data_IF_403375896334
#
_entry.id   IF_403375896334
#
_cell.length_a   1.000
_cell.length_b   1.000
_cell.length_c   1.000
_cell.angle_alpha   90.00
_cell.angle_beta   90.00
_cell.angle_gamma   90.00
#
_symmetry.space_group_name_H-M   'P 1'
#
loop_
_entity.id
_entity.type
_entity.pdbx_description
1 polymer ?
#
# COMPACT_ATOMS: atom_id res chain seq x y z
N UNK A 1 -23.82 9.17 -5.08
CA UNK A 1 -25.18 8.37 -5.03
C UNK A 1 -25.49 7.44 -5.52
N UNK A 2 -25.34 7.69 -7.29
CA UNK A 2 -25.22 6.29 -8.13
C UNK A 2 -24.76 5.15 -7.51
N UNK A 3 -23.15 5.01 -7.46
CA UNK A 3 -22.29 4.31 -7.18
C UNK A 3 -22.46 3.29 -6.04
N UNK A 4 -23.32 3.84 -5.14
CA UNK A 4 -24.15 3.01 -3.63
C UNK A 4 -25.40 2.68 -4.03
N UNK A 5 -26.16 2.94 -5.11
CA UNK A 5 -27.10 2.57 -5.64
C UNK A 5 -27.03 1.34 -6.71
N UNK A 6 -25.95 1.50 -7.14
CA UNK A 6 -25.65 0.45 -8.09
C UNK A 6 -24.69 -0.92 -7.35
N UNK A 7 -24.68 -0.48 -6.13
CA UNK A 7 -23.68 -1.40 -4.99
C UNK A 7 -25.07 -2.56 -4.41
N UNK A 8 -26.19 -1.34 -3.98
CA UNK A 8 -27.35 -1.43 -3.56
C UNK A 8 -28.19 -2.64 -4.29
N UNK A 9 -28.41 -2.23 -6.15
CA UNK A 9 -28.74 -3.28 -7.02
C UNK A 9 -28.01 -4.38 -7.50
N UNK A 10 -26.48 -4.28 -7.17
CA UNK A 10 -26.04 -5.46 -7.23
C UNK A 10 -25.37 -5.86 -8.56
N UNK A 11 -25.29 -4.41 -9.00
CA UNK A 11 -24.78 -4.13 -10.63
C UNK A 11 -23.13 -3.80 -9.96
N UNK A 12 -22.59 -3.57 -9.24
CA UNK A 12 -21.22 -3.23 -8.90
C UNK A 12 -21.35 -3.92 -7.12
N UNK A 13 -20.62 -4.92 -6.74
CA UNK A 13 -20.39 -5.97 -5.75
C UNK A 13 -19.08 -5.36 -4.63
N UNK A 14 -17.83 -4.33 -4.84
CA UNK A 14 -17.08 -4.08 -4.40
C UNK A 14 -16.93 -2.65 -5.09
N UNK A 15 -16.80 -2.06 -3.79
CA UNK A 15 -16.72 -0.41 -4.27
C UNK A 15 -15.59 0.60 -3.52
N UNK A 16 -14.95 1.08 -4.06
CA UNK A 16 -13.86 2.09 -3.15
C UNK A 16 -14.33 3.67 -3.55
N UNK A 17 -14.70 4.09 -2.15
CA UNK A 17 -14.54 5.56 -2.19
C UNK A 17 -13.79 6.22 -1.46
N UNK A 18 -12.62 6.88 -1.78
CA UNK A 18 -11.65 7.96 -1.82
C UNK A 18 -12.38 9.23 -1.67
N UNK A 19 -12.07 9.84 -1.12
CA UNK A 19 -12.71 11.01 -0.40
C UNK A 19 -11.74 12.10 0.38
N UNK A 20 -11.37 13.48 0.21
CA UNK A 20 -10.09 13.84 1.23
C UNK A 20 -11.36 14.15 3.10
N UNK A 21 -10.46 14.23 3.51
CA UNK A 21 -11.02 14.65 5.10
C UNK A 21 -12.07 15.72 4.97
N UNK A 22 -13.29 15.79 5.98
CA UNK A 22 -14.52 16.51 6.13
C UNK A 22 -15.04 16.54 5.08
N UNK A 23 -14.82 15.96 3.92
CA UNK A 23 -15.63 15.41 2.51
C UNK A 23 -17.46 14.66 2.72
N UNK A 24 -17.52 15.04 4.19
CA UNK A 24 -19.21 13.82 4.50
C UNK A 24 -19.34 12.58 3.94
N UNK A 25 -17.81 12.30 3.61
CA UNK A 25 -17.64 10.80 3.37
C UNK A 25 -18.19 9.52 4.38
N UNK A 26 -18.10 9.94 5.71
CA UNK A 26 -18.50 8.40 6.57
C UNK A 26 -20.11 9.21 6.86
N UNK A 27 -20.39 9.87 6.94
CA UNK A 27 -22.00 10.62 7.04
C UNK A 27 -22.95 9.99 5.32
N UNK A 28 -22.54 10.30 4.41
CA UNK A 28 -23.32 9.73 3.40
C UNK A 28 -22.83 8.50 2.73
N UNK A 29 -21.73 7.86 3.04
CA UNK A 29 -21.50 6.67 2.66
C UNK A 29 -21.45 5.56 3.71
N UNK A 30 -21.68 5.78 4.82
CA UNK A 30 -21.61 4.67 5.60
C UNK A 30 -22.48 5.27 6.82
N UNK A 31 -22.96 6.31 7.54
CA UNK A 31 -24.25 7.00 8.05
C UNK A 31 -25.59 6.37 7.57
N UNK A 32 -25.50 7.18 6.60
CA UNK A 32 -26.96 7.58 6.07
C UNK A 32 -27.19 6.67 5.18
N UNK A 33 -25.99 5.66 4.73
CA UNK A 33 -25.96 4.78 3.63
C UNK A 33 -26.78 3.27 4.16
N UNK A 34 -26.16 3.27 5.25
CA UNK A 34 -26.37 1.81 6.06
C UNK A 34 -27.57 2.38 6.86
N UNK A 35 -28.10 3.64 7.18
CA UNK A 35 -29.88 3.85 7.62
C UNK A 35 -30.85 3.48 6.27
N UNK A 36 -30.51 4.10 5.19
CA UNK A 36 -31.11 3.65 3.86
C UNK A 36 -31.22 2.39 3.22
N UNK A 37 -30.05 1.65 3.37
CA UNK A 37 -30.73 0.13 3.48
C UNK A 37 -31.32 -0.71 4.23
N UNK A 38 -31.23 -0.58 5.16
CA UNK A 38 -32.32 -1.16 6.49
C UNK A 38 -33.74 -0.51 6.35
N UNK A 39 -33.68 0.76 5.77
CA UNK A 39 -34.92 1.37 5.35
C UNK A 39 -35.12 0.63 3.95
N UNK A 40 -34.52 -0.15 3.01
CA UNK A 40 -35.57 -0.49 2.32
C UNK A 40 -35.38 -1.97 2.07
N UNK A 41 -34.70 -2.88 3.26
CA UNK A 41 -34.33 -4.16 3.40
C UNK A 41 -34.38 -4.63 5.03
N UNK A 42 -34.82 -4.24 6.28
CA UNK A 42 -35.12 -4.43 7.41
C UNK A 42 -34.56 -6.13 8.38
N UNK A 43 -34.20 -6.86 6.96
CA UNK A 43 -33.43 -7.73 7.13
C UNK A 43 -31.93 -8.13 6.99
N UNK A 44 -31.61 -6.95 6.12
CA UNK A 44 -30.31 -7.03 5.97
C UNK A 44 -29.29 -7.12 7.21
N UNK A 45 -27.56 -7.67 7.21
CA UNK A 45 -26.98 -8.11 8.05
C UNK A 45 -25.92 -7.60 8.03
N UNK A 46 -25.22 -6.39 8.20
CA UNK A 46 -24.59 -5.46 8.14
C UNK A 46 -23.29 -5.57 8.94
N UNK A 47 -21.74 -5.59 8.52
CA UNK A 47 -20.72 -4.83 9.37
C UNK A 47 -20.31 -3.96 9.03
N UNK A 48 -20.42 -3.00 10.28
CA UNK A 48 -19.42 -1.54 9.95
C UNK A 48 -18.09 -1.71 10.87
N UNK A 49 -16.57 -1.98 9.90
CA UNK A 49 -15.08 -1.90 10.62
C UNK A 49 -14.70 -0.20 10.55
N UNK A 50 -14.01 -0.23 11.67
CA UNK A 50 -13.80 1.29 11.32
C UNK A 50 -11.87 1.26 12.18
N UNK A 51 -11.45 2.14 12.64
CA UNK A 51 -10.24 2.05 13.16
C UNK A 51 -10.27 1.55 14.75
N UNK A 52 -11.02 2.52 15.61
CA UNK A 52 -10.85 2.07 16.74
C UNK A 52 -11.78 2.11 17.50
N UNK A 53 -12.40 1.56 18.51
CA UNK A 53 -13.58 1.01 19.55
C UNK A 53 -14.33 2.29 19.64
N UNK A 54 -14.25 3.21 20.55
CA UNK A 54 -14.76 4.63 20.25
C UNK A 54 -14.71 5.07 19.49
N UNK A 55 -14.31 5.27 18.27
CA UNK A 55 -15.28 5.36 16.63
C UNK A 55 -16.23 4.39 16.38
N UNK A 56 -16.09 3.36 16.59
CA UNK A 56 -16.79 2.12 16.49
C UNK A 56 -18.43 2.54 16.95
N UNK A 57 -18.40 3.02 18.60
CA UNK A 57 -19.26 3.47 19.42
C UNK A 57 -20.10 4.57 18.77
N UNK A 58 -18.96 5.28 18.67
CA UNK A 58 -20.02 6.80 18.24
C UNK A 58 -20.62 6.98 16.74
N UNK A 59 -19.91 5.66 15.81
CA UNK A 59 -20.81 5.52 14.62
C UNK A 59 -22.12 4.67 15.15
N UNK A 60 -21.65 3.73 15.71
CA UNK A 60 -23.25 3.14 15.81
C UNK A 60 -24.06 4.20 16.71
N UNK A 61 -23.71 4.85 17.69
CA UNK A 61 -24.59 6.03 18.18
C UNK A 61 -25.27 6.70 17.36
N UNK A 62 -24.90 7.34 16.56
CA UNK A 62 -25.29 8.02 15.23
C UNK A 62 -26.09 7.08 14.17
N UNK A 63 -25.98 6.12 14.17
CA UNK A 63 -27.08 5.60 13.35
C UNK A 63 -28.58 4.91 13.83
N UNK A 64 -28.02 4.85 15.42
CA UNK A 64 -29.07 4.31 16.32
C UNK A 64 -30.32 5.68 16.05
N UNK A 65 -29.11 7.01 16.37
CA UNK A 65 -30.38 7.89 16.23
C UNK A 65 -31.26 8.29 15.49
N UNK A 66 -30.33 7.84 14.29
CA UNK A 66 -30.99 8.25 12.76
C UNK A 66 -32.04 7.39 12.75
N UNK A 67 -32.22 5.96 13.33
CA UNK A 67 -32.83 4.82 12.93
C UNK A 67 -34.02 5.18 13.82
N UNK A 68 -34.01 5.67 15.36
CA UNK A 68 -35.14 6.47 15.99
C UNK A 68 -35.73 7.54 15.74
N UNK A 69 -35.27 8.64 14.81
CA UNK A 69 -35.53 9.66 14.39
C UNK A 69 -37.05 9.71 13.60
N UNK A 70 -38.23 10.41 13.88
CA UNK A 70 -38.94 10.64 13.80
C UNK A 70 -39.45 10.37 12.10
N UNK A 71 -38.75 11.40 11.46
CA UNK A 71 -38.35 11.88 10.08
C UNK A 71 -38.33 9.82 9.48
N UNK A 72 -37.28 9.76 10.11
CA UNK A 72 -37.06 8.18 9.29
C UNK A 72 -38.01 6.83 9.70
N UNK A 73 -38.54 6.96 10.91
CA UNK A 73 -39.43 6.10 11.29
C UNK A 73 -40.95 6.75 9.86
N UNK A 74 -41.39 7.82 9.80
CA UNK A 74 -42.40 8.45 8.85
C UNK A 74 -41.69 7.94 7.58
N UNK A 75 -40.65 7.81 6.91
CA UNK A 75 -40.17 7.24 5.57
C UNK A 75 -40.08 5.57 5.38
N UNK A 76 -39.41 5.00 6.91
CA UNK A 76 -39.19 3.83 6.46
C UNK A 76 -39.82 2.72 7.48
N UNK A 77 -41.52 2.81 7.51
CA UNK A 77 -42.07 2.60 8.84
C UNK A 77 -42.31 0.52 9.29
N UNK A 78 -41.38 -0.07 8.03
CA UNK A 78 -41.39 -1.06 8.60
C UNK A 78 -40.27 -1.26 9.43
N UNK A 79 -38.86 -0.48 9.49
CA UNK A 79 -38.20 -0.25 10.13
C UNK A 79 -37.74 0.16 11.78
N UNK A 80 -38.32 -1.15 12.46
CA UNK A 80 -37.82 -0.75 13.87
C UNK A 80 -37.14 -1.60 14.86
N UNK A 81 -36.29 -1.35 15.94
CA UNK A 81 -34.95 -1.52 16.33
C UNK A 81 -35.70 -2.19 17.60
N UNK A 82 -35.40 -3.12 18.20
CA UNK A 82 -35.59 -3.76 19.39
C UNK A 82 -35.03 -3.24 20.50
N UNK A 83 -35.72 -2.56 21.54
CA UNK A 83 -34.74 -1.55 22.26
C UNK A 83 -34.04 -2.41 23.21
N UNK A 84 -34.25 -3.49 23.63
CA UNK A 84 -34.22 -4.33 24.69
C UNK A 84 -32.63 -4.69 24.19
N UNK A 85 -32.18 -4.76 23.10
CA UNK A 85 -30.89 -5.49 22.86
C UNK A 85 -29.57 -4.38 21.69
N UNK A 86 -30.24 -3.00 21.75
CA UNK A 86 -29.53 -1.86 21.14
C UNK A 86 -28.21 -1.29 21.67
N UNK A 87 -27.46 -1.99 21.76
CA UNK A 87 -26.11 -1.70 22.26
C UNK A 87 -25.48 -0.86 21.30
N UNK A 88 -24.70 0.75 21.35
CA UNK A 88 -24.38 1.09 20.57
C UNK A 88 -23.78 0.25 18.99
N UNK A 89 -22.72 -0.56 19.45
CA UNK A 89 -22.25 -1.18 18.49
C UNK A 89 -23.42 -2.70 17.84
N UNK A 90 -23.96 -2.99 18.59
CA UNK A 90 -24.84 -4.22 18.03
C UNK A 90 -26.43 -3.60 17.84
N UNK A 91 -26.82 -3.04 16.54
CA UNK A 91 -27.90 -3.02 16.23
C UNK A 91 -28.90 -3.94 16.15
N UNK A 92 -29.96 -3.96 16.52
CA UNK A 92 -30.74 -5.51 15.77
C UNK A 92 -32.91 -4.58 15.19
N UNK A 93 -32.92 -5.13 14.19
CA UNK A 93 -34.30 -4.77 13.67
C UNK A 93 -34.88 -5.86 14.22
N UNK A 94 -36.39 -5.33 14.19
CA UNK A 94 -37.03 -6.71 14.62
C UNK A 94 -38.08 -7.53 13.31
N UNK A 95 -37.36 -7.24 12.34
CA UNK A 95 -37.52 -8.00 11.01
C UNK A 95 -36.21 -9.19 10.95
N UNK A 96 -35.43 -8.90 12.33
CA UNK A 96 -34.36 -9.70 12.14
C UNK A 96 -32.60 -9.63 11.29
N UNK A 97 -32.60 -8.60 10.80
CA UNK A 97 -31.42 -7.24 10.53
C UNK A 97 -30.77 -6.85 11.70
N UNK A 98 -29.39 -6.38 10.88
CA UNK A 98 -28.61 -6.18 11.94
C UNK A 98 -27.64 -5.40 11.42
N UNK A 99 -26.71 -4.80 12.79
CA UNK A 99 -25.89 -4.05 12.32
C UNK A 99 -24.49 -3.80 13.40
N UNK A 100 -23.53 -4.62 13.03
CA UNK A 100 -22.44 -4.61 14.51
C UNK A 100 -21.61 -3.34 13.64
N UNK A 101 -21.12 -3.22 14.95
CA UNK A 101 -20.39 -1.75 14.38
C UNK A 101 -18.67 -2.43 15.41
N UNK A 102 -17.43 -2.38 14.64
CA UNK A 102 -16.53 -3.35 15.39
C UNK A 102 -15.49 -2.19 14.96
N UNK A 103 -14.10 -2.13 15.48
CA UNK A 103 -12.64 -1.85 15.34
C UNK A 103 -12.47 -2.96 14.27
N UNK A 104 -11.27 -2.89 13.43
CA UNK A 104 -10.19 -3.60 13.01
C UNK A 104 -9.69 -4.39 14.50
N UNK A 105 -9.73 -3.78 15.31
CA UNK A 105 -8.67 -4.18 16.68
C UNK A 105 -9.68 -5.53 17.54
N UNK A 106 -10.62 -5.30 17.58
CA UNK A 106 -11.66 -5.92 18.22
C UNK A 106 -12.46 -6.76 17.21
N UNK A 107 -11.95 -7.48 16.25
CA UNK A 107 -12.78 -8.08 15.52
C UNK A 107 -13.59 -9.44 15.66
N UNK A 108 -14.84 -9.71 15.86
CA UNK A 108 -15.66 -10.42 16.16
C UNK A 108 -15.55 -11.76 15.58
N UNK A 109 -15.38 -13.34 15.97
CA UNK A 109 -15.58 -13.96 14.88
C UNK A 109 -16.47 -14.75 15.10
N UNK A 110 -17.28 -15.54 14.31
CA UNK A 110 -19.16 -15.94 14.40
C UNK A 110 -19.88 -15.08 13.78
N UNK A 111 -19.90 -14.04 13.13
CA UNK A 111 -20.90 -13.12 12.87
C UNK A 111 -20.82 -13.43 11.10
N UNK A 112 -21.82 -13.08 10.31
CA UNK A 112 -22.28 -13.11 9.02
C UNK A 112 -22.34 -12.08 8.68
N UNK A 113 -22.51 -11.47 7.05
CA UNK A 113 -22.91 -10.37 6.93
C UNK A 113 -23.58 -10.31 5.55
N UNK A 114 -24.52 -9.34 4.71
CA UNK A 114 -25.10 -9.46 3.45
C UNK A 114 -23.56 -8.45 2.81
N UNK A 115 -23.75 -7.11 3.86
CA UNK A 115 -22.67 -6.08 3.72
C UNK A 115 -21.75 -6.10 4.42
N UNK A 116 -20.40 -5.55 4.42
CA UNK A 116 -19.38 -5.28 4.99
C UNK A 116 -18.87 -3.93 4.44
N UNK A 117 -18.86 -2.86 5.31
CA UNK A 117 -18.61 -1.84 4.90
C UNK A 117 -17.26 -1.21 5.73
N UNK A 118 -16.20 -0.58 5.26
CA UNK A 118 -14.91 -0.24 6.33
C UNK A 118 -15.05 1.19 5.91
N UNK A 119 -14.77 2.13 7.10
CA UNK A 119 -14.58 3.53 7.24
C UNK A 119 -13.66 3.84 7.89
N UNK A 120 -12.83 4.32 7.21
CA UNK A 120 -11.08 4.73 7.59
C UNK A 120 -10.66 3.67 8.57
N UNK A 121 -10.12 2.45 7.65
CA UNK A 121 -9.54 1.54 9.11
C UNK A 121 -8.34 1.81 9.75
N UNK A 122 -7.83 3.12 9.23
CA UNK A 122 -6.25 3.10 9.52
C UNK A 122 -6.14 4.88 9.90
N UNK A 123 -5.64 5.42 10.92
CA UNK A 123 -4.95 6.50 10.96
C UNK A 123 -3.67 7.18 9.91
N UNK A 124 -3.77 8.38 9.45
CA UNK A 124 -2.77 8.93 9.04
C UNK A 124 -1.51 9.03 9.76
N UNK A 125 -1.55 9.20 10.55
CA UNK A 125 0.19 9.16 11.54
C UNK A 125 0.56 7.38 11.79
N UNK A 126 -0.16 6.47 11.43
CA UNK A 126 0.16 5.17 11.35
C UNK A 126 0.62 4.57 10.27
N UNK A 127 0.72 5.55 9.29
CA UNK A 127 1.51 4.97 7.90
C UNK A 127 2.81 4.83 7.86
N UNK A 128 3.51 5.28 8.89
CA UNK A 128 4.88 5.00 8.74
C UNK A 128 5.02 3.64 9.77
N UNK A 129 4.34 2.99 9.55
CA UNK A 129 4.30 1.91 10.85
C UNK A 129 3.59 0.18 9.39
N UNK A 130 4.84 0.16 8.50
CA UNK A 130 4.32 -1.00 8.16
C UNK A 130 4.01 -2.55 8.32
N UNK A 131 4.27 -2.70 9.92
CA UNK A 131 3.75 -3.86 10.15
C UNK A 131 2.15 -3.73 10.82
N UNK A 132 1.65 -2.31 11.25
CA UNK A 132 0.39 -2.05 11.26
C UNK A 132 -0.14 -1.28 10.23
N UNK A 133 0.12 -1.27 8.53
CA UNK A 133 -0.21 -1.05 7.12
C UNK A 133 -0.95 -2.70 7.20
N UNK A 134 0.39 -3.79 7.65
CA UNK A 134 0.04 -4.84 7.17
C UNK A 134 -0.62 -6.18 8.03
N UNK A 135 -1.06 -5.33 9.24
CA UNK A 135 -2.06 -6.17 10.27
C UNK A 135 -3.43 -5.79 9.61
N UNK A 136 -3.67 -4.49 9.55
CA UNK A 136 -4.89 -3.97 8.43
C UNK A 136 -5.16 -5.12 7.24
N UNK A 137 -3.92 -4.77 6.34
CA UNK A 137 -4.29 -5.59 5.25
C UNK A 137 -4.91 -7.34 5.81
N UNK A 138 -4.09 -7.88 6.31
CA UNK A 138 -4.61 -9.18 7.15
C UNK A 138 -5.86 -9.30 7.62
N UNK A 139 -6.02 -8.66 8.50
CA UNK A 139 -7.24 -8.76 9.22
C UNK A 139 -8.60 -8.13 8.32
N UNK A 140 -8.43 -7.41 7.15
CA UNK A 140 -9.19 -7.06 6.03
C UNK A 140 -9.66 -9.04 5.33
N UNK A 141 -8.20 -9.48 4.84
CA UNK A 141 -8.17 -10.19 4.03
C UNK A 141 -8.48 -11.72 4.62
N UNK A 142 -8.15 -12.04 6.01
CA UNK A 142 -9.12 -13.15 6.86
C UNK A 142 -9.58 -12.88 7.67
N UNK A 143 -10.06 -12.01 8.30
CA UNK A 143 -11.18 -11.24 9.11
C UNK A 143 -12.02 -11.11 8.34
N UNK A 144 -12.75 -10.06 7.76
CA UNK A 144 -13.79 -9.31 6.85
C UNK A 144 -13.75 -9.81 5.90
N UNK A 145 -13.20 -10.40 4.91
CA UNK A 145 -13.62 -10.54 3.54
C UNK A 145 -14.51 -12.03 3.72
N UNK A 146 -13.81 -12.73 4.34
CA UNK A 146 -14.83 -14.11 5.17
C UNK A 146 -15.90 -14.39 5.69
N UNK A 147 -16.23 -12.68 5.84
CA UNK A 147 -17.66 -12.78 6.69
C UNK A 147 -18.96 -12.39 5.96
N UNK A 148 -18.67 -12.34 4.55
CA UNK A 148 -19.94 -12.55 3.81
C UNK A 148 -20.62 -13.89 3.85
N UNK A 149 -21.92 -13.53 4.07
CA UNK A 149 -23.17 -14.97 3.94
C UNK A 149 -23.16 -15.43 2.89
N UNK A 150 -23.07 -14.97 1.47
CA UNK A 150 -22.66 -15.08 0.39
C UNK A 150 -21.96 -14.53 -0.11
N UNK A 151 -20.66 -15.62 -1.03
CA UNK A 151 -19.38 -14.80 -1.51
C UNK A 151 -19.94 -14.21 -3.11
N UNK A 152 -21.13 -14.48 -3.51
CA UNK A 152 -21.73 -14.04 -4.88
C UNK A 152 -22.60 -13.03 -4.83
N UNK A 153 -23.40 -12.79 -4.10
CA UNK A 153 -24.68 -11.89 -3.78
C UNK A 153 -24.06 -10.71 -2.55
N UNK A 154 -23.45 -10.85 -1.77
CA UNK A 154 -22.74 -10.41 -0.43
C UNK A 154 -21.64 -8.97 -1.17
N UNK A 155 -21.76 -7.85 -0.39
CA UNK A 155 -21.33 -6.54 -0.86
C UNK A 155 -20.15 -6.24 0.06
N UNK A 156 -19.15 -5.05 -0.59
CA UNK A 156 -18.20 -4.51 0.09
C UNK A 156 -17.92 -3.35 -0.18
N UNK A 157 -18.23 -2.53 0.67
CA UNK A 157 -17.63 -0.84 0.81
C UNK A 157 -16.71 -0.62 1.49
N UNK A 158 -15.56 -0.11 0.87
CA UNK A 158 -14.67 0.83 1.48
C UNK A 158 -14.83 1.92 1.28
N UNK A 159 -14.64 2.94 2.52
CA UNK A 159 -14.69 4.58 2.73
C UNK A 159 -12.95 4.83 3.06
N UNK A 160 -12.44 5.89 2.72
CA UNK A 160 -11.46 6.09 3.27
C UNK A 160 -10.52 7.81 2.55
N UNK A 161 -10.29 8.07 2.94
CA UNK A 161 -9.08 8.88 2.32
C UNK A 161 -7.86 8.30 2.20
N UNK A 162 -7.56 7.71 1.13
CA UNK A 162 -5.65 7.81 0.69
C UNK A 162 -4.70 8.32 1.91
N UNK A 163 -3.78 7.41 2.42
CA UNK A 163 -2.87 7.95 3.23
C UNK A 163 -1.60 7.22 2.81
N UNK A 164 -1.52 6.12 1.93
CA UNK A 164 -0.24 5.86 1.52
C UNK A 164 -0.31 4.91 -0.07
N UNK A 165 0.70 4.87 -0.82
CA UNK A 165 0.68 3.66 -2.30
C UNK A 165 0.03 2.44 -1.38
N UNK A 166 0.68 1.86 -0.03
CA UNK A 166 -0.18 0.44 -0.44
C UNK A 166 -0.52 0.48 1.22
N UNK A 167 -1.90 1.63 1.12
CA UNK A 167 -2.70 1.40 1.97
C UNK A 167 -3.91 0.20 1.96
N UNK A 168 -5.03 -0.08 2.42
CA UNK A 168 -5.87 -0.77 2.09
C UNK A 168 -6.51 -0.68 0.81
N UNK A 169 -6.74 0.66 0.07
CA UNK A 169 -7.25 0.60 -0.81
C UNK A 169 -6.15 0.48 -2.01
N UNK A 170 -4.54 0.81 -1.87
CA UNK A 170 -3.74 0.38 -3.24
C UNK A 170 -4.05 -1.31 -3.17
N UNK A 171 -3.96 -2.07 -1.89
CA UNK A 171 -3.65 -3.34 -1.73
C UNK A 171 -4.96 -4.20 -2.78
N UNK A 172 -6.27 -3.48 -2.91
CA UNK A 172 -7.45 -3.72 -3.41
C UNK A 172 -7.32 -3.69 -4.84
N UNK A 173 -7.04 -2.18 -5.17
CA UNK A 173 -7.15 -2.23 -6.70
C UNK A 173 -6.19 -3.09 -7.25
N UNK A 174 -5.01 -3.40 -6.31
CA UNK A 174 -3.51 -3.66 -7.33
C UNK A 174 -4.04 -5.63 -7.30
N UNK A 175 -5.32 -6.12 -6.55
CA UNK A 175 -5.86 -7.42 -6.54
C UNK A 175 -6.73 -7.42 -7.34
N UNK A 176 -7.73 -6.54 -7.68
CA UNK A 176 -8.74 -6.11 -8.63
C UNK A 176 -10.10 -6.30 -7.85
N UNK A 177 -10.71 -6.27 -9.41
CA UNK A 177 -12.53 -6.53 -8.59
C UNK A 177 -13.01 -5.52 -8.35
N UNK A 178 -12.62 -4.34 -7.86
CA UNK A 178 -13.27 -3.57 -7.54
C UNK A 178 -13.40 -2.36 -8.38
N UNK A 179 -14.69 -1.74 -7.65
CA UNK A 179 -14.90 0.21 -9.20
C UNK A 179 -14.10 0.74 -7.55
N UNK A 180 -14.05 1.69 -8.65
CA UNK A 180 -12.93 2.84 -7.61
C UNK A 180 -13.73 4.13 -8.12
N UNK A 181 -13.98 5.00 -6.84
CA UNK A 181 -14.61 6.32 -7.31
C UNK A 181 -13.34 6.88 -6.24
N UNK A 182 -12.69 7.74 -6.95
CA UNK A 182 -11.41 8.75 -6.66
C UNK A 182 -12.37 10.47 -6.66
N UNK A 183 -12.23 10.84 -5.48
CA UNK A 183 -12.87 12.12 -4.99
C UNK A 183 -12.16 13.24 -4.82
N UNK A 184 -10.94 13.97 -5.65
CA UNK A 184 -9.71 14.51 -5.04
C UNK A 184 -10.64 15.85 -4.79
N UNK A 185 -9.58 16.87 -3.94
CA UNK A 185 -10.39 17.76 -3.43
C UNK A 185 -10.27 19.10 -4.74
N UNK A 186 -9.40 18.86 -5.93
CA UNK A 186 -9.33 19.79 -7.13
C UNK A 186 -9.24 18.83 -8.28
N UNK A 187 -10.10 18.67 -9.27
CA UNK A 187 -10.09 18.19 -10.60
C UNK A 187 -8.58 18.26 -10.99
N UNK A 188 -7.86 17.55 -11.15
CA UNK A 188 -6.54 18.15 -12.25
C UNK A 188 -6.87 17.08 -13.68
N UNK A 189 -8.45 16.01 -14.11
CA UNK A 189 -8.94 16.10 -15.28
C UNK A 189 -10.29 16.43 -15.42
N UNK A 190 -10.49 16.36 -16.23
CA UNK A 190 -11.93 16.07 -16.78
C UNK A 190 -12.73 14.83 -16.26
N UNK A 191 -13.16 14.19 -15.45
CA UNK A 191 -14.14 13.07 -15.44
C UNK A 191 -15.59 13.33 -15.36
N UNK A 192 -16.13 12.04 -16.26
CA UNK A 192 -17.79 12.58 -16.39
C UNK A 192 -18.44 11.30 -15.19
N UNK A 193 -18.85 11.47 -14.22
CA UNK A 193 -19.85 10.85 -13.46
C UNK A 193 -21.55 10.58 -13.88
N UNK A 194 -21.96 9.46 -14.02
CA UNK A 194 -23.21 9.50 -13.93
C UNK A 194 -23.74 10.10 -12.73
N UNK A 195 -25.33 10.88 -12.89
CA UNK A 195 -26.05 10.98 -11.60
C UNK A 195 -27.28 10.17 -11.76
N UNK A 196 -28.33 9.93 -10.82
CA UNK A 196 -29.64 10.34 -10.62
C UNK A 196 -30.27 10.21 -11.98
N UNK A 197 -31.37 9.53 -12.66
CA UNK A 197 -32.71 10.05 -13.53
C UNK A 197 -31.46 10.06 -14.72
N UNK A 198 -30.55 9.52 -15.09
CA UNK A 198 -30.05 9.43 -16.62
C UNK A 198 -29.40 11.03 -16.71
N UNK A 199 -29.02 11.59 -15.73
CA UNK A 199 -28.01 12.65 -15.53
C UNK A 199 -26.38 12.50 -15.76
N UNK A 200 -25.68 13.60 -15.96
CA UNK A 200 -24.57 13.27 -15.76
C UNK A 200 -23.76 14.65 -15.09
N UNK A 201 -22.73 14.62 -14.91
CA UNK A 201 -22.08 15.80 -14.24
C UNK A 201 -20.35 15.57 -15.08
N UNK A 202 -19.71 16.52 -15.37
CA UNK A 202 -18.27 16.73 -15.94
C UNK A 202 -17.66 17.31 -15.10
N UNK A 203 -16.59 17.11 -14.93
CA UNK A 203 -15.77 18.19 -13.74
C UNK A 203 -15.18 18.48 -14.74
N UNK A 204 -14.20 19.83 -14.46
CA UNK A 204 -13.33 20.49 -14.89
C UNK A 204 -12.36 20.94 -14.66
N UNK A 205 -10.96 20.88 -15.14
CA UNK A 205 -9.67 21.02 -14.34
C UNK A 205 -10.04 22.23 -13.98
N UNK A 206 -9.12 22.06 -12.66
CA UNK A 206 -8.93 23.33 -11.01
C UNK A 206 -10.29 23.40 -10.22
N UNK A 207 -11.34 22.53 -11.18
CA UNK A 207 -12.46 22.73 -9.95
C UNK A 207 -12.59 21.78 -8.82
N UNK A 208 -13.47 22.60 -7.52
CA UNK A 208 -13.11 21.97 -6.62
C UNK A 208 -14.14 21.17 -5.76
N UNK A 209 -14.18 20.16 -5.70
CA UNK A 209 -15.30 19.49 -4.94
C UNK A 209 -15.95 20.18 -3.69
N UNK A 210 -15.40 20.95 -3.15
CA UNK A 210 -16.20 21.89 -2.10
C UNK A 210 -15.33 23.20 -2.06
N UNK A 211 -15.79 23.98 -2.87
CA UNK A 211 -15.66 25.49 -3.10
C UNK A 211 -16.13 26.53 -1.83
N UNK A 212 -17.53 26.07 -1.18
CA UNK A 212 -17.46 26.86 -0.14
C UNK A 212 -16.62 26.64 1.04
N UNK A 213 -15.29 25.49 0.65
CA UNK A 213 -14.44 25.54 2.43
C UNK A 213 -13.07 25.73 1.37
N UNK A 214 -12.73 25.50 0.62
CA UNK A 214 -11.26 25.47 -0.30
C UNK A 214 -11.56 26.00 -1.36
N UNK A 215 -10.26 27.29 -1.69
CA UNK A 215 -9.86 28.06 -2.62
C UNK A 215 -8.27 27.29 -2.95
N UNK A 216 -7.84 28.33 -3.75
CA UNK A 216 -6.66 28.21 -4.18
C UNK A 216 -5.56 28.11 -2.98
N UNK A 217 -5.81 29.60 -2.17
CA UNK A 217 -5.12 30.04 -0.84
C UNK A 217 -5.09 29.11 -0.03
N UNK A 218 -6.15 28.64 0.38
CA UNK A 218 -6.33 27.48 1.47
C UNK A 218 -5.66 26.41 0.99
N UNK A 219 -5.89 25.73 -0.48
CA UNK A 219 -5.25 24.57 -0.60
C UNK A 219 -3.46 24.49 -0.64
N UNK A 220 -3.01 25.75 -0.98
CA UNK A 220 -1.74 26.38 -1.00
C UNK A 220 -0.86 25.85 0.64
N UNK A 221 -2.02 26.63 1.48
CA UNK A 221 -1.35 26.68 2.65
C UNK A 221 -1.64 25.13 3.65
N UNK A 222 -2.59 24.33 3.36
CA UNK A 222 -3.04 23.22 3.64
C UNK A 222 -1.55 22.05 2.92
N UNK A 223 -1.05 22.32 1.80
CA UNK A 223 0.11 21.90 1.10
C UNK A 223 1.30 22.24 1.94
N UNK A 224 1.29 23.07 2.00
CA UNK A 224 2.60 23.68 2.86
C UNK A 224 2.71 23.10 4.92
N UNK A 225 1.52 23.18 5.37
CA UNK A 225 1.69 22.45 6.34
C UNK A 225 1.78 21.03 6.48
N UNK A 226 1.35 20.46 5.45
CA UNK A 226 1.23 18.95 5.66
C UNK A 226 2.22 18.33 4.75
N UNK A 227 2.90 19.07 3.97
CA UNK A 227 3.91 18.40 3.07
C UNK A 227 3.46 17.62 1.62
N UNK A 228 4.25 17.65 0.54
CA UNK A 228 3.34 17.22 -0.84
C UNK A 228 2.97 16.15 -0.48
N UNK A 229 3.79 15.09 -0.12
CA UNK A 229 3.03 13.62 0.15
C UNK A 229 1.96 13.51 0.55
N UNK A 230 1.87 13.81 2.09
CA UNK A 230 0.62 13.83 2.82
C UNK A 230 -0.37 14.43 1.85
N UNK A 231 -0.29 15.79 1.88
CA UNK A 231 -1.28 16.48 0.34
C UNK A 231 -1.79 15.27 -0.51
N UNK A 232 -0.73 14.85 -1.69
CA UNK A 232 -1.05 14.36 -2.83
C UNK A 232 -2.09 13.39 -2.07
N UNK A 233 -1.62 12.78 -1.03
CA UNK A 233 -2.18 10.71 -0.42
C UNK A 233 -3.64 11.40 -0.20
N UNK A 234 -4.26 12.60 0.93
CA UNK A 234 -5.18 12.73 2.09
C UNK A 234 -6.11 13.93 0.71
N UNK A 235 -5.74 14.60 0.11
CA UNK A 235 -5.88 15.86 -0.56
C UNK A 235 -6.59 15.85 -2.07
N UNK A 236 -5.81 14.89 -2.48
CA UNK A 236 -5.84 14.46 -4.00
C UNK A 236 -6.27 12.70 -4.34
N UNK A 237 -6.14 12.45 -3.27
CA UNK A 237 -6.77 10.66 -2.99
C UNK A 237 -5.30 10.36 -3.95
N UNK A 238 -4.43 10.52 -4.59
CA UNK A 238 -3.07 10.43 -5.32
C UNK A 238 -1.85 10.13 -4.37
N UNK A 239 -2.39 8.95 -3.85
CA UNK A 239 -0.55 8.93 -2.85
C UNK A 239 0.41 8.20 -3.63
N UNK A 240 1.79 9.79 -3.18
CA UNK A 240 3.27 9.10 -3.87
C UNK A 240 3.86 8.72 -2.50
N UNK A 241 5.07 7.77 -3.42
CA UNK A 241 5.73 7.74 -1.48
C UNK A 241 6.60 8.91 -1.41
N UNK A 242 6.21 8.99 -0.13
CA UNK A 242 7.20 10.23 0.75
C UNK A 242 8.68 10.18 -0.36
N UNK A 243 8.84 11.56 -0.71
CA UNK A 243 10.18 11.96 -1.85
C UNK A 243 11.05 11.17 -0.66
N UNK A 244 12.17 10.55 -0.96
CA UNK A 244 12.92 9.57 -0.10
C UNK A 244 14.18 11.14 -0.43
N UNK A 245 13.58 11.79 0.67
CA UNK A 245 14.75 12.97 0.99
C UNK A 245 16.19 12.26 1.45
N UNK A 246 16.40 11.11 2.03
CA UNK A 246 17.78 10.50 2.21
C UNK A 246 18.66 10.85 0.68
N UNK A 247 17.77 10.96 -0.90
CA UNK A 247 18.72 10.82 -1.89
C UNK A 247 18.10 11.58 -2.50
N UNK A 248 19.17 12.44 -3.57
CA UNK A 248 18.97 13.68 -4.36
C UNK A 248 19.15 12.69 -5.90
N UNK A 249 18.30 12.31 -6.37
CA UNK A 249 17.69 11.36 -7.50
C UNK A 249 18.80 12.12 -8.91
N UNK A 250 18.97 13.51 -8.79
CA UNK A 250 19.66 14.57 -10.11
C UNK A 250 20.98 14.41 -10.27
N UNK A 251 21.62 13.48 -8.73
CA UNK A 251 23.08 13.33 -8.47
C UNK A 251 23.37 12.09 -9.14
N UNK A 252 22.62 11.14 -9.81
CA UNK A 252 22.94 9.84 -10.44
C UNK A 252 23.24 10.60 -11.80
N UNK A 253 24.81 9.81 -12.34
CA UNK A 253 24.86 10.24 -13.54
C UNK A 253 24.46 8.39 -14.15
N UNK A 254 24.84 8.75 -15.71
CA UNK A 254 24.37 7.90 -16.03
C UNK A 254 25.01 7.52 -17.43
N UNK A 255 26.09 6.09 -17.87
CA UNK A 255 27.06 5.60 -18.07
C UNK A 255 25.86 4.82 -20.03
N UNK A 256 26.86 5.09 -20.86
CA UNK A 256 26.29 3.28 -21.57
C UNK A 256 27.92 2.52 -21.43
N UNK A 257 27.14 1.04 -21.33
CA UNK A 257 28.26 0.23 -20.69
C UNK A 257 29.37 -0.30 -21.96
N UNK A 258 29.14 -0.01 -23.23
CA UNK A 258 29.87 0.22 -24.44
C UNK A 258 30.62 0.86 -24.41
N UNK A 259 30.96 2.42 -23.56
CA UNK A 259 31.80 3.67 -23.38
C UNK A 259 32.93 3.06 -23.02
N UNK A 260 32.40 2.72 -21.29
CA UNK A 260 33.24 2.52 -20.17
C UNK A 260 34.07 0.45 -20.37
N UNK A 261 33.59 0.29 -20.74
CA UNK A 261 34.07 -1.10 -21.05
C UNK A 261 35.86 -1.54 -20.60
N UNK A 262 36.30 -0.18 -21.24
CA UNK A 262 37.92 -0.28 -21.24
C UNK A 262 38.41 0.47 -19.66
N UNK A 263 37.53 1.28 -19.18
CA UNK A 263 37.43 1.69 -18.29
C UNK A 263 37.44 1.16 -17.21
N UNK A 264 36.48 0.55 -16.79
CA UNK A 264 36.00 -0.87 -16.04
C UNK A 264 36.77 -2.38 -15.82
N UNK A 265 37.80 -2.27 -17.07
CA UNK A 265 38.44 -3.50 -16.81
C UNK A 265 39.23 -3.79 -15.75
N UNK A 266 40.18 -2.74 -15.27
CA UNK A 266 40.52 -2.46 -14.11
C UNK A 266 39.70 -2.60 -12.77
N UNK A 267 38.55 -2.12 -12.91
CA UNK A 267 37.97 -2.15 -11.83
C UNK A 267 37.62 -3.26 -10.91
N UNK A 268 37.54 -3.06 -9.59
CA UNK A 268 36.76 -4.12 -8.20
C UNK A 268 34.77 -4.32 -8.80
N UNK A 269 34.85 -5.46 -9.07
CA UNK A 269 33.62 -5.98 -9.49
C UNK A 269 33.12 -6.69 -8.49
N UNK A 270 31.91 -6.37 -7.94
CA UNK A 270 30.96 -6.82 -7.21
C UNK A 270 29.50 -7.22 -7.61
N UNK A 271 29.40 -8.50 -7.10
CA UNK A 271 27.85 -8.85 -7.07
C UNK A 271 27.75 -8.75 -5.52
N UNK A 272 26.72 -8.54 -5.34
CA UNK A 272 25.88 -8.12 -4.16
C UNK A 272 24.72 -9.21 -4.12
N UNK A 273 24.32 -9.91 -2.71
CA UNK A 273 23.23 -10.43 -2.85
C UNK A 273 22.64 -10.30 -1.53
N UNK A 274 21.58 -9.99 -1.63
CA UNK A 274 20.78 -10.13 -0.16
C UNK A 274 19.69 -11.58 -0.65
N UNK A 275 19.66 -12.58 0.33
CA UNK A 275 19.11 -14.39 0.25
C UNK A 275 17.62 -14.16 0.86
N UNK A 276 16.87 -14.29 -0.01
CA UNK A 276 15.58 -14.71 0.46
C UNK A 276 15.16 -16.37 -0.05
N UNK A 277 14.73 -17.63 0.75
CA UNK A 277 14.60 -19.10 0.16
C UNK A 277 13.09 -19.39 -0.33
N UNK A 278 12.26 -18.59 -1.23
CA UNK A 278 10.67 -19.11 -0.48
C UNK A 278 10.63 -18.67 -2.16
N UNK A 279 9.58 -19.53 -2.45
CA UNK A 279 8.60 -19.56 -4.05
C UNK A 279 7.41 -19.37 -3.59
N UNK A 280 6.75 -18.55 -2.31
CA UNK A 280 5.40 -18.09 -2.51
C UNK A 280 5.52 -16.76 -2.64
N UNK A 281 4.08 -16.16 -3.33
CA UNK A 281 4.07 -14.99 -3.57
C UNK A 281 4.17 -13.92 -2.77
N UNK A 282 3.81 -13.70 -1.05
CA UNK A 282 4.04 -13.01 -0.39
C UNK A 282 5.56 -13.59 0.36
N UNK A 283 6.70 -13.68 0.00
CA UNK A 283 7.54 -13.90 0.41
C UNK A 283 8.79 -12.70 -0.03
N UNK A 284 9.99 -12.43 0.02
CA UNK A 284 11.17 -11.37 0.36
C UNK A 284 11.64 -12.21 -1.05
N UNK A 285 12.39 -11.24 -2.07
CA UNK A 285 13.01 -11.96 -3.16
C UNK A 285 14.14 -12.00 -2.65
N UNK A 286 14.85 -13.12 -3.32
CA UNK A 286 16.48 -12.66 -3.66
C UNK A 286 16.90 -11.84 -4.69
N UNK A 287 17.38 -11.25 -4.03
CA UNK A 287 17.83 -9.57 -5.20
C UNK A 287 19.61 -9.18 -5.18
N UNK A 288 20.32 -9.27 -5.89
CA UNK A 288 21.51 -9.03 -6.82
C UNK A 288 21.34 -7.64 -7.23
N UNK A 289 22.99 -6.98 -6.77
CA UNK A 289 23.10 -5.70 -7.50
C UNK A 289 24.39 -6.18 -7.92
N UNK A 290 25.36 -5.70 -9.11
CA UNK A 290 26.59 -5.78 -9.51
C UNK A 290 27.13 -4.79 -9.69
N UNK A 291 28.12 -4.27 -9.27
CA UNK A 291 28.61 -2.91 -9.18
C UNK A 291 30.73 -3.39 -9.58
N UNK A 292 30.74 -2.54 -10.24
CA UNK A 292 32.25 -2.02 -10.44
C UNK A 292 32.64 -1.10 -9.93
N UNK A 293 33.74 -0.65 -8.84
CA UNK A 293 34.22 0.82 -8.62
C UNK A 293 35.65 0.59 -8.93
N UNK A 294 35.90 1.73 -8.59
CA UNK A 294 37.58 2.62 -9.00
C UNK A 294 37.86 3.79 -8.27
N UNK A 295 38.72 4.69 -8.82
CA UNK A 295 39.06 5.75 -8.11
C UNK A 295 37.64 6.84 -8.74
N UNK A 296 37.58 6.69 -9.34
CA UNK A 296 36.33 7.70 -10.31
C UNK A 296 34.63 8.17 -9.43
N UNK A 297 34.69 6.27 -9.34
CA UNK A 297 33.07 6.18 -9.00
C UNK A 297 32.61 4.90 -8.71
N UNK A 298 31.54 4.47 -8.08
CA UNK A 298 30.80 3.33 -8.20
C UNK A 298 29.72 2.95 -9.24
N UNK A 299 29.86 2.43 -10.15
CA UNK A 299 29.44 1.81 -11.25
C UNK A 299 28.28 0.31 -11.14
N UNK A 300 26.79 0.73 -10.83
CA UNK A 300 25.90 0.05 -11.12
C UNK A 300 25.41 -0.65 -12.41
N UNK A 301 26.04 -1.77 -12.74
CA UNK A 301 26.14 -2.42 -13.64
C UNK A 301 25.10 -3.21 -14.63
N UNK A 302 24.57 -3.64 -13.67
CA UNK A 302 23.34 -4.77 -12.96
C UNK A 302 22.21 -4.83 -11.95
N UNK A 303 21.22 -4.71 -11.99
CA UNK A 303 20.34 -5.30 -10.81
C UNK A 303 18.56 -6.04 -11.10
N UNK A 304 18.66 -7.55 -10.26
CA UNK A 304 17.34 -7.93 -10.58
C UNK A 304 16.88 -9.09 -9.14
N UNK A 305 16.15 -9.26 -9.15
CA UNK A 305 15.43 -10.08 -8.30
C UNK A 305 14.82 -11.54 -9.32
N UNK A 306 14.89 -12.85 -7.82
CA UNK A 306 14.71 -13.91 -8.13
C UNK A 306 13.31 -14.14 -7.19
N UNK A 307 12.27 -15.36 -7.38
CA UNK A 307 11.95 -16.20 -6.44
C UNK A 307 12.74 -17.50 -6.26
N UNK A 308 12.65 -18.21 -5.82
CA UNK A 308 14.17 -19.45 -5.87
C UNK A 308 13.88 -20.17 -4.67
N UNK A 309 13.91 -21.72 -4.53
CA UNK A 309 14.66 -22.48 -3.63
C UNK A 309 16.03 -22.25 -3.16
N UNK A 310 16.32 -22.40 -2.27
CA UNK A 310 17.94 -22.05 -1.65
C UNK A 310 19.32 -23.10 -2.69
N UNK A 311 18.59 -24.28 -3.02
CA UNK A 311 19.50 -24.87 -4.28
C UNK A 311 19.40 -24.48 -5.65
N UNK A 312 18.09 -23.43 -6.13
CA UNK A 312 18.11 -22.62 -7.28
C UNK A 312 19.17 -21.19 -7.10
N UNK A 313 19.04 -20.62 -5.97
CA UNK A 313 19.66 -19.39 -5.72
C UNK A 313 21.15 -19.84 -6.02
N UNK A 314 21.78 -20.96 -4.96
CA UNK A 314 23.07 -21.31 -5.24
C UNK A 314 23.87 -21.51 -6.51
N UNK A 315 22.89 -22.12 -7.91
CA UNK A 315 23.04 -22.45 -8.90
C UNK A 315 23.39 -20.93 -9.59
N UNK A 316 22.35 -20.20 -9.65
CA UNK A 316 22.31 -18.89 -9.60
C UNK A 316 23.20 -17.72 -10.01
N UNK A 317 24.17 -17.67 -8.13
CA UNK A 317 25.05 -17.09 -8.02
C UNK A 317 25.99 -17.91 -8.11
N UNK A 318 26.46 -19.17 -8.05
CA UNK A 318 27.98 -19.51 -9.01
C UNK A 318 27.76 -19.13 -10.39
N UNK A 319 26.94 -19.70 -11.30
CA UNK A 319 26.27 -19.43 -12.41
C UNK A 319 27.33 -17.52 -12.79
N UNK A 320 26.35 -16.93 -12.85
CA UNK A 320 26.63 -15.78 -13.04
C UNK A 320 27.88 -15.56 -12.30
N UNK A 321 28.66 -15.62 -11.04
CA UNK A 321 29.88 -15.53 -10.59
C UNK A 321 31.21 -16.46 -11.64
N UNK A 322 30.64 -17.45 -12.18
CA UNK A 322 31.85 -18.19 -13.20
C UNK A 322 31.78 -17.51 -14.30
N UNK A 323 30.40 -16.79 -14.91
CA UNK A 323 30.49 -16.05 -16.10
C UNK A 323 31.00 -14.57 -16.63
N UNK A 324 30.52 -14.04 -15.59
CA UNK A 324 31.04 -12.87 -15.14
C UNK A 324 32.37 -12.50 -14.73
N UNK A 325 32.86 -13.05 -13.78
CA UNK A 325 34.58 -13.31 -12.59
C UNK A 325 34.88 -12.06 -11.91
N UNK A 326 33.34 -11.63 -11.00
CA UNK A 326 33.57 -10.66 -10.00
C UNK A 326 34.55 -10.87 -9.47
N UNK A 327 35.37 -9.80 -8.57
CA UNK A 327 36.48 -10.10 -7.62
C UNK A 327 36.22 -10.21 -6.29
N UNK A 328 34.81 -10.03 -5.88
CA UNK A 328 33.79 -10.25 -4.75
C UNK A 328 32.32 -10.61 -5.12
N UNK A 329 32.12 -11.71 -4.42
CA UNK A 329 30.58 -11.86 -4.27
C UNK A 329 30.44 -12.25 -2.45
N UNK A 330 29.50 -11.02 -2.52
CA UNK A 330 28.96 -10.72 -0.88
C UNK A 330 27.42 -11.37 -1.03
N UNK A 331 27.41 -12.02 0.36
CA UNK A 331 26.28 -13.05 0.43
C UNK A 331 25.70 -12.40 1.65
N UNK A 332 24.36 -11.76 2.23
CA UNK A 332 24.12 -11.78 3.23
C UNK A 332 24.18 -12.76 4.40
N UNK A 333 24.77 -12.61 5.45
CA UNK A 333 24.73 -13.64 6.69
C UNK A 333 23.26 -13.36 7.07
N UNK A 334 22.49 -13.96 6.91
CA UNK A 334 21.05 -14.36 7.69
C UNK A 334 21.48 -15.96 8.31
N UNK A 335 20.42 -16.19 9.09
CA UNK A 335 20.15 -18.07 10.09
C UNK A 335 20.37 -18.93 8.73
N UNK A 336 19.70 -18.91 8.10
CA UNK A 336 19.35 -19.15 6.55
C UNK A 336 20.14 -19.54 5.53
N UNK A 337 20.95 -18.33 5.11
CA UNK A 337 22.41 -18.27 4.09
C UNK A 337 23.43 -18.69 4.79
N UNK A 338 23.87 -19.58 5.65
CA UNK A 338 25.38 -19.78 6.12
C UNK A 338 25.99 -20.81 5.52
N UNK A 339 24.63 -22.39 5.56
CA UNK A 339 24.97 -23.37 5.06
C UNK A 339 25.13 -22.75 3.11
N UNK A 340 24.43 -22.10 2.29
CA UNK A 340 24.59 -21.87 1.77
C UNK A 340 25.93 -20.87 1.12
N UNK A 341 26.62 -19.60 1.91
CA UNK A 341 27.64 -18.78 1.94
C UNK A 341 28.98 -20.28 1.91
N UNK A 342 28.93 -21.81 2.82
CA UNK A 342 29.76 -22.31 2.89
C UNK A 342 30.19 -22.96 1.43
N UNK A 343 28.30 -23.62 1.07
CA UNK A 343 28.61 -24.10 -0.19
C UNK A 343 29.08 -23.53 -1.34
N UNK A 344 28.66 -21.87 -1.69
CA UNK A 344 29.26 -21.46 -2.60
C UNK A 344 30.98 -20.98 -2.79
N UNK A 345 31.23 -21.05 -1.41
CA UNK A 345 32.87 -20.66 -0.43
C UNK A 345 33.52 -22.10 -1.20
N UNK A 346 32.98 -23.00 -1.50
CA UNK A 346 33.46 -24.42 -1.48
C UNK A 346 33.45 -24.67 -3.04
N UNK A 347 32.48 -24.23 -4.04
CA UNK A 347 32.05 -24.25 -5.29
C UNK A 347 33.20 -23.22 -5.55
N UNK A 348 33.34 -22.16 -5.40
CA UNK A 348 34.15 -21.33 -5.66
C UNK A 348 35.52 -21.46 -6.34
N UNK A 349 35.96 -22.76 -5.99
CA UNK A 349 37.69 -23.14 -6.74
C UNK A 349 38.46 -21.66 -6.52
N UNK A 350 38.48 -20.74 -5.87
CA UNK A 350 39.27 -19.61 -6.03
C UNK A 350 39.46 -18.76 -7.04
N UNK A 351 37.89 -19.06 -7.97
CA UNK A 351 38.14 -18.21 -8.85
C UNK A 351 37.54 -16.05 -8.29
N UNK A 352 37.01 -16.20 -7.78
CA UNK A 352 36.20 -15.03 -6.62
C UNK A 352 36.44 -15.36 -4.98
N UNK A 353 36.15 -14.06 -4.43
CA UNK A 353 36.40 -14.57 -3.27
C UNK A 353 35.22 -14.16 -2.38
N UNK A 354 34.33 -15.05 -1.80
CA UNK A 354 33.13 -15.27 -1.05
C UNK A 354 33.53 -14.14 0.40
N UNK A 355 32.55 -13.37 0.27
CA UNK A 355 32.56 -12.18 1.53
C UNK A 355 31.05 -12.47 2.54
N UNK A 356 30.94 -12.67 3.64
CA UNK A 356 29.62 -12.51 4.53
C UNK A 356 29.21 -11.35 4.69
N UNK A 357 28.32 -10.43 3.99
CA UNK A 357 27.65 -9.63 4.32
C UNK A 357 27.07 -9.58 5.75
N UNK A 358 27.36 -8.73 6.39
CA UNK A 358 27.12 -8.21 7.61
C UNK A 358 26.07 -7.06 7.79
N UNK A 359 24.92 -7.18 8.12
CA UNK A 359 23.99 -6.37 8.76
C UNK A 359 24.18 -5.93 10.09
N UNK A 360 25.46 -5.08 10.75
CA UNK A 360 25.37 -4.41 11.81
C UNK A 360 24.44 -4.51 12.66
N UNK A 361 24.04 -4.30 13.53
CA UNK A 361 23.16 -3.94 14.49
C UNK A 361 22.07 -2.78 14.38
N UNK A 362 22.04 -2.29 13.41
CA UNK A 362 21.97 -0.80 12.69
C UNK A 362 20.77 -1.08 11.81
N UNK A 363 19.63 0.00 12.30
CA UNK A 363 17.83 -0.12 11.34
C UNK A 363 19.22 -0.13 9.80
N UNK A 364 17.70 -0.33 8.81
CA UNK A 364 17.50 -0.07 7.63
C UNK A 364 18.40 1.11 6.87
N UNK A 365 17.62 1.82 7.39
CA UNK A 365 17.91 3.65 7.31
C UNK A 365 18.69 3.60 7.81
N UNK A 366 19.61 3.73 8.69
CA UNK A 366 21.02 3.72 9.25
C UNK A 366 22.36 3.67 8.52
N UNK A 367 21.94 2.01 7.75
CA UNK A 367 22.90 1.34 6.92
C UNK A 367 23.04 1.98 5.31
N UNK A 368 21.93 2.74 5.37
CA UNK A 368 21.69 3.39 4.05
C UNK A 368 22.53 4.73 4.07
N UNK A 369 21.76 5.02 5.60
CA UNK A 369 22.76 6.69 5.58
C UNK A 369 23.95 6.31 5.15
N UNK A 370 24.93 5.72 5.38
CA UNK A 370 26.58 5.46 5.28
C UNK A 370 26.72 5.73 4.15
N UNK A 371 25.95 5.38 2.74
CA UNK A 371 26.34 5.26 1.32
C UNK A 371 25.46 6.19 0.64
N UNK A 372 24.50 7.21 1.13
CA UNK A 372 23.41 8.10 0.71
C UNK A 372 24.81 9.37 0.29
N UNK A 373 26.18 9.42 1.05
CA UNK A 373 26.98 10.79 0.81
C UNK A 373 27.13 10.05 -0.33
N UNK A 374 27.43 8.61 -1.17
CA UNK A 374 28.09 8.59 -2.39
C UNK A 374 26.86 9.15 -3.69
N UNK A 375 25.88 8.96 -3.39
CA UNK A 375 24.60 9.55 -4.14
C UNK A 375 24.80 11.08 -4.05
N UNK A 376 24.76 11.63 -3.26
CA UNK A 376 24.72 12.82 -2.64
C UNK A 376 26.02 13.85 -3.26
N UNK A 377 26.96 13.18 -3.58
CA UNK A 377 28.06 13.88 -4.37
C UNK A 377 28.36 13.51 -5.53
N UNK A 378 27.11 12.46 -6.36
CA UNK A 378 27.44 12.40 -7.68
C UNK A 378 29.07 11.55 -7.80
N UNK A 379 28.84 10.56 -7.16
CA UNK A 379 29.95 8.86 -7.38
C UNK A 379 29.50 7.64 -7.61
N UNK A 380 27.97 8.44 -8.05
CA UNK A 380 27.05 6.74 -8.27
C UNK A 380 27.10 7.08 -9.68
N UNK A 381 27.23 5.91 -10.17
CA UNK A 381 26.86 5.90 -11.99
C UNK A 381 25.84 5.04 -12.41
N UNK A 382 24.77 4.95 -13.13
CA UNK A 382 23.96 3.84 -13.67
C UNK A 382 24.17 3.35 -14.99
N UNK A 383 23.78 2.12 -15.47
CA UNK A 383 23.95 1.92 -16.53
C UNK A 383 22.78 1.98 -17.42
N UNK A 384 23.09 2.83 -18.51
CA UNK A 384 21.60 2.89 -19.86
C UNK A 384 21.55 1.69 -20.41
N UNK A 385 19.87 1.34 -20.39
CA UNK A 385 19.52 0.65 -21.28
C UNK A 385 19.63 -1.05 -20.77
N UNK A 386 19.66 -0.95 -19.30
CA UNK A 386 19.35 -2.12 -18.37
C UNK A 386 18.18 -2.00 -17.23
N UNK A 387 17.02 -2.81 -18.00
CA UNK A 387 15.77 -2.99 -17.25
C UNK A 387 16.05 -2.84 -15.66
N UNK A 388 16.88 -3.48 -14.75
CA UNK A 388 17.07 -4.40 -13.78
C UNK A 388 17.60 -2.32 -12.89
N UNK A 389 18.06 -1.99 -13.73
CA UNK A 389 18.77 -0.31 -13.02
C UNK A 389 17.16 0.39 -12.58
N UNK A 390 16.05 0.45 -13.32
CA UNK A 390 14.98 1.22 -13.21
C UNK A 390 13.69 0.40 -12.04
N UNK A 391 14.34 -1.08 -12.04
CA UNK A 391 13.73 -1.65 -10.90
C UNK A 391 14.20 -1.12 -9.26
N UNK A 392 15.72 -0.94 -9.92
CA UNK A 392 16.37 -0.78 -8.26
C UNK A 392 15.83 0.94 -7.99
N UNK A 393 15.94 1.75 -8.92
CA UNK A 393 15.55 3.48 -9.01
C UNK A 393 14.04 3.32 -8.46
N UNK A 394 13.37 2.30 -8.57
CA UNK A 394 11.84 2.42 -7.98
C UNK A 394 11.98 1.69 -6.71
N UNK A 395 12.41 0.85 -6.19
CA UNK A 395 12.67 0.71 -4.67
C UNK A 395 13.28 1.44 -4.27
N UNK A 396 14.31 1.92 -4.82
CA UNK A 396 15.09 3.19 -4.21
C UNK A 396 14.18 4.64 -3.66
N UNK A 397 13.05 4.88 -4.35
CA UNK A 397 12.15 5.92 -4.06
C UNK A 397 11.02 5.91 -3.44
N UNK A 398 10.56 4.32 -2.76
CA UNK A 398 10.02 3.94 -1.93
C UNK A 398 10.60 3.61 -0.25
N UNK A 399 12.21 3.26 -0.98
CA UNK A 399 12.74 3.36 0.77
C UNK A 399 12.25 5.05 1.43
N UNK A 400 12.28 4.34 2.93
CA UNK A 400 12.59 2.96 3.36
C UNK A 400 10.99 2.28 3.77
N UNK A 401 10.07 3.11 3.09
CA UNK A 401 8.78 2.77 3.13
C UNK A 401 8.10 1.81 1.95
N UNK A 402 8.56 1.50 0.94
CA UNK A 402 8.15 0.67 -0.12
C UNK A 402 7.41 -0.73 -0.10
N UNK A 403 6.68 -1.98 -0.90
CA UNK A 403 6.52 -2.59 -0.74
C UNK A 403 7.75 -3.60 -0.88
N UNK A 404 8.66 -2.95 -1.27
CA UNK A 404 9.95 -3.86 -1.48
C UNK A 404 11.35 -3.10 -1.44
N UNK A 405 12.59 -3.30 -0.65
CA UNK A 405 13.33 -2.60 -0.88
C UNK A 405 14.93 -3.80 -1.08
N UNK A 406 14.30 -5.04 -1.34
CA UNK A 406 15.77 -6.25 -1.09
C UNK A 406 16.76 -5.06 -2.24
N UNK A 407 16.81 -5.11 -3.26
CA UNK A 407 17.67 -4.31 -4.03
C UNK A 407 18.69 -3.67 -3.41
N UNK A 408 18.09 -2.55 -2.35
CA UNK A 408 18.41 -1.34 -1.34
C UNK A 408 19.45 -2.32 -0.40
N UNK A 409 18.41 -3.21 0.05
CA UNK A 409 19.54 -3.72 1.01
C UNK A 409 20.58 -5.01 0.52
N UNK A 410 20.86 -4.98 -0.59
CA UNK A 410 21.67 -5.69 -1.33
C UNK A 410 22.72 -4.62 -1.88
N UNK A 411 22.21 -3.07 -2.13
CA UNK A 411 23.21 -2.43 -2.27
C UNK A 411 24.33 -2.14 -1.62
N UNK A 412 23.28 -1.88 -0.02
CA UNK A 412 24.30 -1.03 1.51
C UNK A 412 24.98 -2.34 1.85
N UNK A 413 24.87 -3.60 1.39
CA UNK A 413 26.38 -4.47 1.40
C UNK A 413 27.48 -4.25 0.52
N UNK A 414 27.37 -3.90 -0.77
CA UNK A 414 28.18 -3.74 -1.52
C UNK A 414 29.34 -3.31 -2.26
#
# INVERSE_FOLDING_TARGET
SEKLMGLYQGHVRRLIVNAPPRSLKTSTCTTYYIAWLLGKDPTLQIILATYTDEFAENLGNKIRTLLCHSEYKRLFGDTRLLYEQAKSTRLRTQKGGSVVVTSFHSMMTGLGADYIIVDDPMQANEVRSETKMTDIKNRFKEGLYTRLNDPKTGRILLVMQRIHPDDLTGMLLTHGGFKHLKLPIQFQEEVTYSLPFNKTYKTHVGEFLDPARFDEAELARTREMQGEAAFAAQYMQDPIYPANDLVDFEKFKWFEPQELEADLRDAIHVHSWDTAFSTKDSADYTAVTKWAYNRTGYYLLDAHRLKETSEDVENHILREAIAENPNRVIIERANHSVDLIQRVRKSSQSTFQVIEGTHDSLSKENRFVRIQHKINTGQVYLAKGVDGINLFLSELRGFPYGAHDDLVDSFTMA
#
